data_IF_951339429498
#
_entry.id   IF_951339429498
#
_cell.length_a   1.000
_cell.length_b   1.000
_cell.length_c   1.000
_cell.angle_alpha   90.00
_cell.angle_beta   90.00
_cell.angle_gamma   90.00
#
_symmetry.space_group_name_H-M   'P 1'
#
loop_
_entity.id
_entity.type
_entity.pdbx_description
1 polymer ?
#
# COMPACT_ATOMS: atom_id res chain seq x y z
N UNK A 1 -88.04 -38.34 13.58
CA UNK A 1 -87.21 -38.96 12.47
C UNK A 1 -86.47 -38.94 11.55
N UNK A 2 -84.97 -39.80 12.05
CA UNK A 2 -84.57 -39.59 10.74
C UNK A 2 -83.51 -38.05 10.28
N UNK A 3 -82.10 -38.18 11.00
CA UNK A 3 -81.01 -37.26 10.26
C UNK A 3 -80.55 -37.68 9.00
N UNK A 4 -80.33 -36.69 8.45
CA UNK A 4 -79.34 -36.65 7.50
C UNK A 4 -78.01 -35.63 7.17
N UNK A 5 -77.05 -36.17 7.92
CA UNK A 5 -75.63 -35.98 8.05
C UNK A 5 -75.08 -36.87 7.02
N UNK A 6 -74.20 -36.15 5.90
CA UNK A 6 -73.77 -36.44 4.87
C UNK A 6 -73.10 -35.29 3.81
N UNK A 7 -72.03 -35.02 3.35
CA UNK A 7 -70.71 -35.25 3.70
C UNK A 7 -69.79 -34.09 3.52
N UNK A 8 -69.04 -33.60 4.26
CA UNK A 8 -68.22 -32.66 3.88
C UNK A 8 -66.96 -32.95 3.71
N UNK A 9 -66.90 -33.52 2.62
CA UNK A 9 -65.63 -34.55 1.59
C UNK A 9 -64.48 -32.96 1.82
N UNK A 10 -63.23 -33.54 2.76
CA UNK A 10 -62.13 -32.29 2.56
C UNK A 10 -61.16 -33.15 1.15
N UNK A 11 -61.89 -31.85 0.97
CA UNK A 11 -61.08 -31.37 -0.70
C UNK A 11 -59.44 -31.00 -0.46
N UNK A 12 -58.50 -32.06 0.08
CA UNK A 12 -56.89 -31.69 0.04
C UNK A 12 -57.00 -31.12 -1.33
N UNK A 13 -56.20 -29.62 -0.51
CA UNK A 13 -55.68 -28.94 -2.21
C UNK A 13 -54.90 -29.62 -2.64
N UNK A 14 -55.19 -30.13 -4.31
CA UNK A 14 -54.17 -31.12 -5.29
C UNK A 14 -52.38 -29.98 -4.69
N UNK A 15 -51.67 -30.60 -4.34
CA UNK A 15 -50.03 -30.43 -4.44
C UNK A 15 -49.61 -29.98 -6.34
N UNK A 16 -49.41 -28.49 -6.68
CA UNK A 16 -49.59 -28.17 -7.44
C UNK A 16 -48.31 -28.77 -8.26
N UNK A 17 -48.08 -29.75 -8.77
CA UNK A 17 -47.03 -30.79 -9.54
C UNK A 17 -46.12 -29.76 -10.89
N UNK A 18 -46.68 -28.83 -10.88
CA UNK A 18 -45.58 -27.81 -11.48
C UNK A 18 -44.59 -27.23 -10.31
N UNK A 19 -44.78 -27.03 -9.09
CA UNK A 19 -44.19 -26.01 -8.27
C UNK A 19 -43.05 -27.38 -8.19
N UNK A 20 -43.25 -28.47 -7.63
CA UNK A 20 -42.59 -29.88 -7.26
C UNK A 20 -41.69 -29.54 -8.50
N UNK A 21 -41.56 -30.15 -9.92
CA UNK A 21 -41.07 -29.96 -10.93
C UNK A 21 -39.73 -28.88 -10.87
N UNK A 22 -40.30 -27.86 -10.38
CA UNK A 22 -39.62 -26.88 -10.71
C UNK A 22 -38.43 -26.76 -9.80
N UNK A 23 -38.69 -26.91 -8.38
CA UNK A 23 -38.09 -27.15 -7.31
C UNK A 23 -36.80 -28.41 -7.09
N UNK A 24 -37.69 -29.72 -8.23
CA UNK A 24 -36.79 -30.70 -8.06
C UNK A 24 -35.61 -30.56 -9.25
N UNK A 25 -35.58 -30.11 -10.47
CA UNK A 25 -35.02 -29.49 -11.18
C UNK A 25 -33.98 -28.54 -10.76
N UNK A 26 -34.20 -27.93 -10.06
CA UNK A 26 -33.22 -26.60 -9.83
C UNK A 26 -32.60 -26.77 -8.81
N UNK A 27 -32.73 -27.27 -8.14
CA UNK A 27 -31.93 -28.40 -6.52
C UNK A 27 -31.35 -29.35 -7.16
N UNK A 28 -31.38 -30.11 -8.13
CA UNK A 28 -30.51 -31.25 -9.27
C UNK A 28 -29.91 -30.21 -9.97
N UNK A 29 -29.71 -28.89 -10.54
CA UNK A 29 -28.77 -28.18 -11.39
C UNK A 29 -27.87 -27.82 -10.57
N UNK A 30 -28.38 -27.10 -9.14
CA UNK A 30 -27.63 -26.41 -8.05
C UNK A 30 -26.23 -27.65 -7.45
N UNK A 31 -26.80 -29.02 -7.61
CA UNK A 31 -25.81 -30.38 -7.47
C UNK A 31 -25.31 -30.71 -8.19
N UNK A 32 -25.35 -30.31 -9.51
CA UNK A 32 -24.85 -30.25 -10.49
C UNK A 32 -23.29 -30.12 -10.45
N UNK A 33 -22.32 -31.34 -10.02
CA UNK A 33 -20.75 -30.81 -9.85
C UNK A 33 -20.34 -30.13 -11.12
N UNK A 34 -19.63 -28.87 -11.32
CA UNK A 34 -19.16 -28.33 -12.60
C UNK A 34 -18.17 -30.04 -13.59
N UNK A 35 -18.25 -30.03 -14.97
CA UNK A 35 -17.79 -30.66 -15.49
C UNK A 35 -16.14 -30.94 -15.04
N UNK A 36 -15.37 -30.95 -14.97
CA UNK A 36 -13.86 -31.52 -14.31
C UNK A 36 -13.13 -30.41 -15.61
N UNK A 37 -13.23 -30.01 -16.19
CA UNK A 37 -13.04 -29.03 -17.41
C UNK A 37 -13.40 -28.04 -16.89
N UNK A 38 -14.28 -27.53 -16.30
CA UNK A 38 -14.80 -26.68 -16.02
C UNK A 38 -14.07 -25.74 -15.33
N UNK A 39 -13.92 -26.30 -14.27
CA UNK A 39 -13.03 -25.78 -12.82
C UNK A 39 -11.56 -25.50 -13.54
N UNK A 40 -11.03 -26.56 -14.67
CA UNK A 40 -10.15 -25.81 -14.96
C UNK A 40 -9.92 -24.77 -15.86
N UNK A 41 -10.70 -24.76 -16.83
CA UNK A 41 -11.00 -23.42 -17.52
C UNK A 41 -11.64 -22.35 -16.62
N UNK A 42 -12.15 -22.32 -15.81
CA UNK A 42 -12.37 -21.24 -14.67
C UNK A 42 -11.02 -20.58 -14.03
N UNK A 43 -10.26 -21.82 -13.65
CA UNK A 43 -8.91 -21.57 -12.82
C UNK A 43 -8.19 -20.79 -13.39
N UNK A 44 -7.73 -21.14 -14.68
CA UNK A 44 -6.93 -20.75 -15.86
C UNK A 44 -7.70 -19.19 -16.70
N UNK A 45 -8.89 -19.08 -17.01
CA UNK A 45 -8.97 -17.63 -16.82
C UNK A 45 -9.01 -16.57 -15.39
N UNK A 46 -9.37 -17.18 -14.35
CA UNK A 46 -8.86 -16.85 -13.30
C UNK A 46 -7.31 -16.01 -13.03
N UNK A 47 -6.44 -17.30 -13.60
CA UNK A 47 -4.85 -16.91 -13.07
C UNK A 47 -4.85 -15.80 -14.27
N UNK A 48 -5.43 -15.98 -15.66
CA UNK A 48 -5.15 -15.02 -16.90
C UNK A 48 -5.31 -13.40 -16.65
N UNK A 49 -6.67 -13.48 -15.86
CA UNK A 49 -6.90 -11.76 -15.54
C UNK A 49 -6.01 -11.42 -14.03
N UNK A 50 -5.51 -12.36 -13.37
CA UNK A 50 -4.16 -11.78 -12.52
C UNK A 50 -3.06 -11.69 -13.02
N UNK A 51 -2.96 -12.07 -14.48
CA UNK A 51 -1.38 -11.57 -14.88
C UNK A 51 -1.07 -10.36 -15.91
N UNK A 52 -2.08 -9.81 -15.77
CA UNK A 52 -2.97 -8.75 -17.04
C UNK A 52 -1.99 -7.50 -16.62
N UNK A 53 -0.91 -7.37 -17.13
CA UNK A 53 0.25 -5.61 -17.24
C UNK A 53 -1.26 -4.43 -17.85
N UNK A 54 -1.38 -3.86 -17.00
CA UNK A 54 -2.22 -2.91 -17.55
C UNK A 54 -1.32 -1.92 -17.95
N UNK A 55 -1.57 -1.93 -19.13
CA UNK A 55 -0.82 -0.03 -20.41
C UNK A 55 -1.43 0.88 -19.44
N UNK A 56 -0.07 1.81 -18.95
CA UNK A 56 -0.32 2.96 -18.22
C UNK A 56 0.02 4.03 -19.87
N UNK A 57 -0.76 4.84 -19.75
CA UNK A 57 -0.43 6.69 -20.53
C UNK A 57 0.93 7.10 -19.77
N UNK A 58 1.45 7.01 -20.01
CA UNK A 58 3.05 8.17 -19.80
C UNK A 58 2.82 9.43 -19.64
N UNK A 59 2.24 10.08 -20.16
CA UNK A 59 1.84 11.57 -20.33
C UNK A 59 0.73 11.75 -19.37
N UNK A 60 -0.68 11.00 -19.04
CA UNK A 60 -1.25 11.24 -18.10
C UNK A 60 -0.52 11.06 -16.40
N UNK A 61 0.76 9.84 -16.58
CA UNK A 61 1.30 9.51 -15.06
C UNK A 61 1.93 10.76 -14.61
N UNK A 62 2.97 11.43 -16.00
CA UNK A 62 3.50 12.42 -15.56
C UNK A 62 3.17 13.73 -14.96
N UNK A 63 1.48 14.23 -15.58
CA UNK A 63 0.76 15.12 -15.40
C UNK A 63 0.28 14.66 -13.45
N UNK A 64 -0.23 13.55 -13.30
CA UNK A 64 -0.21 12.85 -12.06
C UNK A 64 0.38 13.20 -10.99
N UNK A 65 1.95 12.51 -11.43
CA UNK A 65 3.27 12.53 -10.44
C UNK A 65 3.37 14.12 -10.25
N UNK A 66 3.08 15.42 -10.78
CA UNK A 66 3.28 16.68 -10.68
C UNK A 66 2.13 17.21 -9.98
N UNK A 67 1.12 16.67 -10.00
CA UNK A 67 -0.29 16.86 -9.43
C UNK A 67 -0.10 16.40 -7.89
N UNK A 68 0.24 15.22 -7.93
CA UNK A 68 0.11 14.33 -6.23
C UNK A 68 1.42 14.64 -5.79
N UNK A 69 2.68 15.17 -6.13
CA UNK A 69 3.68 15.67 -5.78
C UNK A 69 4.29 14.25 -5.01
N UNK A 70 4.43 13.32 -6.37
CA UNK A 70 4.87 11.90 -6.19
C UNK A 70 4.35 11.02 -5.56
N UNK A 71 3.46 11.25 -4.99
CA UNK A 71 2.10 9.71 -4.11
C UNK A 71 1.87 9.22 -5.21
N UNK A 72 1.53 9.32 -6.46
CA UNK A 72 0.75 8.46 -7.47
C UNK A 72 1.99 7.65 -7.78
N UNK A 73 3.23 7.87 -8.11
CA UNK A 73 4.37 7.14 -8.52
C UNK A 73 4.99 5.82 -7.35
N UNK A 74 4.36 6.21 -5.96
CA UNK A 74 5.14 5.45 -5.04
C UNK A 74 3.49 4.44 -4.70
N UNK A 75 2.48 4.75 -5.24
CA UNK A 75 1.50 3.48 -5.43
C UNK A 75 1.61 3.08 -6.30
N UNK A 76 2.23 3.25 -7.54
CA UNK A 76 2.59 2.03 -8.99
C UNK A 76 3.53 1.84 -8.56
N UNK A 77 4.34 2.36 -7.74
CA UNK A 77 5.76 1.16 -7.84
C UNK A 77 5.15 -0.06 -7.00
N UNK A 78 4.34 0.16 -5.75
CA UNK A 78 4.17 -1.08 -4.80
C UNK A 78 3.20 -1.88 -6.42
N UNK A 79 2.17 -1.68 -6.70
CA UNK A 79 1.45 -2.15 -7.39
C UNK A 79 2.86 -3.07 -8.92
N UNK A 80 3.54 -2.43 -9.79
CA UNK A 80 4.31 -3.08 -10.30
C UNK A 80 5.53 -4.03 -9.86
N UNK A 81 5.81 -3.36 -8.49
CA UNK A 81 6.84 -4.82 -7.34
C UNK A 81 5.75 -6.07 -7.26
N UNK A 82 5.01 -5.98 -7.22
CA UNK A 82 3.92 -7.14 -6.97
C UNK A 82 3.64 -7.74 -8.61
N UNK A 83 3.44 -7.47 -9.28
CA UNK A 83 3.42 -7.99 -10.62
C UNK A 83 4.18 -8.65 -11.30
N UNK A 84 5.46 -8.06 -10.71
CA UNK A 84 6.80 -8.34 -10.88
C UNK A 84 7.09 -9.71 -10.22
N UNK A 85 7.03 -9.64 -8.73
CA UNK A 85 7.11 -10.82 -7.91
C UNK A 85 6.36 -11.87 -8.03
N UNK A 86 5.07 -11.43 -8.82
CA UNK A 86 4.15 -12.71 -9.19
C UNK A 86 4.77 -13.03 -10.50
N UNK A 87 5.77 -12.75 -10.99
CA UNK A 87 6.78 -13.31 -12.50
C UNK A 87 8.13 -14.09 -11.62
N UNK A 88 8.00 -14.13 -10.35
CA UNK A 88 9.41 -14.19 -9.97
C UNK A 88 10.40 -13.83 -10.06
N UNK A 89 10.81 -12.14 -9.66
CA UNK A 89 11.62 -11.17 -9.83
C UNK A 89 12.19 -11.15 -8.21
N UNK A 90 11.48 -11.55 -7.25
CA UNK A 90 11.98 -11.52 -5.73
C UNK A 90 12.28 -10.10 -5.09
N UNK A 91 11.92 -9.08 -6.14
CA UNK A 91 12.24 -7.94 -5.39
C UNK A 91 11.32 -7.28 -4.65
N UNK A 92 12.32 -6.78 -3.15
CA UNK A 92 12.23 -6.40 -1.90
C UNK A 92 10.97 -5.51 -1.87
N UNK A 93 10.36 -5.14 -0.50
CA UNK A 93 9.08 -4.00 -0.92
C UNK A 93 9.53 -2.74 -1.11
N UNK A 94 8.91 -2.03 -1.32
CA UNK A 94 9.48 -0.52 -1.93
C UNK A 94 9.31 0.40 -0.19
N UNK A 95 9.73 0.24 0.33
CA UNK A 95 9.85 0.78 1.46
C UNK A 95 11.03 1.83 1.71
N UNK A 96 11.72 1.39 0.32
CA UNK A 96 13.13 1.86 0.20
C UNK A 96 13.21 3.55 -0.07
N UNK A 97 11.98 3.81 -1.11
CA UNK A 97 11.61 5.03 -1.72
C UNK A 97 11.36 5.90 -0.77
N UNK A 98 11.19 5.65 0.70
CA UNK A 98 11.49 6.95 1.35
C UNK A 98 12.74 7.10 2.42
N UNK A 99 13.19 6.86 2.00
CA UNK A 99 14.56 6.67 2.76
C UNK A 99 15.72 7.85 2.26
N UNK A 100 15.08 8.61 1.26
CA UNK A 100 16.31 9.86 0.39
C UNK A 100 15.41 10.73 1.58
N UNK A 101 13.88 10.55 1.58
CA UNK A 101 13.18 11.92 2.02
C UNK A 101 13.46 11.60 3.76
N UNK A 102 13.63 10.62 4.33
CA UNK A 102 13.96 10.83 5.77
C UNK A 102 15.14 10.98 5.85
N UNK A 103 16.14 10.98 4.74
CA UNK A 103 17.79 11.43 5.02
C UNK A 103 17.82 12.95 4.85
N UNK A 104 17.03 13.76 3.67
CA UNK A 104 16.55 15.06 3.94
C UNK A 104 15.98 15.89 5.18
N UNK A 105 15.05 15.44 5.80
CA UNK A 105 14.38 15.53 7.07
C UNK A 105 15.67 15.34 8.34
N UNK A 106 16.23 14.57 8.43
CA UNK A 106 17.27 14.33 8.94
C UNK A 106 18.37 15.67 9.01
N UNK A 107 18.74 15.34 7.91
CA UNK A 107 20.15 16.74 7.84
C UNK A 107 19.37 17.56 7.71
N UNK A 108 18.42 18.48 7.79
CA UNK A 108 17.68 19.78 8.26
C UNK A 108 17.50 19.54 9.82
N UNK A 109 17.31 18.72 10.39
CA UNK A 109 17.50 18.71 12.27
C UNK A 109 19.00 18.41 12.54
N UNK A 110 19.71 18.09 11.62
CA UNK A 110 21.54 17.89 12.72
C UNK A 110 21.85 19.36 11.97
N UNK A 111 21.59 20.04 10.87
CA UNK A 111 21.55 21.14 10.41
C UNK A 111 21.36 22.22 11.31
N UNK A 112 20.00 21.95 12.09
CA UNK A 112 19.28 23.10 12.95
C UNK A 112 20.22 22.52 14.64
N UNK A 113 20.44 21.51 14.78
CA UNK A 113 21.65 21.35 15.90
C UNK A 113 22.83 22.06 15.48
N UNK A 114 23.51 21.88 14.51
CA UNK A 114 24.25 22.51 14.87
C UNK A 114 24.38 24.34 14.97
N UNK A 115 22.92 25.10 14.36
CA UNK A 115 23.46 26.05 14.31
C UNK A 115 22.90 26.86 15.62
N UNK A 116 22.26 25.54 16.54
CA UNK A 116 22.31 25.81 18.39
C UNK A 116 23.41 25.94 18.81
N UNK A 117 24.47 24.56 18.26
CA UNK A 117 25.61 24.47 19.08
C UNK A 117 26.77 25.54 18.88
N UNK A 118 26.48 26.50 17.53
CA UNK A 118 27.14 26.90 17.25
C UNK A 118 27.05 28.48 18.11
N UNK A 119 26.25 28.50 18.42
CA UNK A 119 25.62 29.88 19.14
C UNK A 119 25.22 30.68 17.60
N UNK A 120 24.50 30.17 16.83
CA UNK A 120 24.17 31.17 15.68
C UNK A 120 25.62 31.74 14.68
N UNK A 121 26.54 31.26 14.67
CA UNK A 121 27.67 31.52 13.85
C UNK A 121 27.52 31.43 12.64
N UNK A 122 26.86 29.78 12.81
CA UNK A 122 26.84 29.34 11.18
C UNK A 122 25.11 28.98 11.39
N UNK A 123 24.27 29.23 10.28
CA UNK A 123 22.70 29.30 10.28
C UNK A 123 22.76 27.97 9.67
N UNK A 124 21.31 27.17 10.18
CA UNK A 124 21.11 25.71 9.79
C UNK A 124 20.82 25.65 7.93
N UNK A 125 20.40 26.89 7.35
CA UNK A 125 20.47 26.71 5.83
C UNK A 125 21.46 27.33 5.49
N UNK A 126 22.79 27.37 6.07
CA UNK A 126 24.04 27.40 5.50
C UNK A 126 24.59 26.05 5.66
N UNK A 127 24.30 25.36 6.91
CA UNK A 127 24.67 24.11 7.51
C UNK A 127 24.25 23.11 6.34
N UNK A 128 23.07 22.97 5.68
CA UNK A 128 22.04 22.34 5.28
C UNK A 128 22.60 22.49 3.77
N UNK A 129 23.06 23.53 3.22
CA UNK A 129 23.43 24.28 1.75
C UNK A 129 24.76 23.34 1.78
N UNK A 130 25.61 23.53 2.45
CA UNK A 130 27.26 22.91 2.24
C UNK A 130 27.21 21.55 2.28
N UNK A 131 26.30 20.70 3.43
CA UNK A 131 26.17 19.40 3.41
C UNK A 131 25.81 18.91 2.52
N UNK A 132 24.63 18.92 1.50
CA UNK A 132 23.25 18.77 0.38
C UNK A 132 24.28 18.91 -0.76
N UNK A 133 24.83 19.85 -1.06
CA UNK A 133 25.66 19.90 -2.32
C UNK A 133 26.91 19.69 -2.34
N UNK A 134 27.67 20.18 -1.77
CA UNK A 134 29.35 20.25 -0.91
C UNK A 134 30.12 18.68 -0.40
N UNK A 135 29.03 18.12 0.21
CA UNK A 135 29.52 16.93 0.48
C UNK A 135 30.29 16.92 2.01
N UNK A 136 31.26 16.42 1.04
CA UNK A 136 32.55 16.08 1.97
C UNK A 136 33.41 17.32 2.47
N UNK A 137 33.39 18.21 1.53
CA UNK A 137 34.04 19.76 1.53
C UNK A 137 32.94 20.80 2.67
N UNK A 138 31.39 20.44 2.24
CA UNK A 138 30.62 21.08 3.48
C UNK A 138 31.09 20.46 4.75
N UNK A 139 31.18 19.23 4.80
CA UNK A 139 31.46 18.67 6.67
C UNK A 139 32.63 19.45 6.94
N UNK A 140 33.92 19.50 6.31
CA UNK A 140 35.12 19.98 6.73
C UNK A 140 34.57 21.47 7.03
N UNK A 141 34.05 22.51 6.41
CA UNK A 141 33.46 23.61 6.55
C UNK A 141 32.81 23.81 7.92
N UNK A 142 31.83 22.50 7.74
CA UNK A 142 30.71 22.70 9.43
C UNK A 142 31.58 22.57 10.69
N UNK A 143 32.61 21.30 10.45
CA UNK A 143 33.48 21.24 11.11
C UNK A 143 34.48 22.50 12.07
N UNK A 144 34.96 22.79 11.02
CA UNK A 144 35.59 24.13 11.44
C UNK A 144 35.04 25.32 12.44
N UNK A 145 33.81 25.29 12.68
CA UNK A 145 32.36 26.37 13.32
C UNK A 145 32.47 25.09 14.53
N UNK A 146 32.07 23.92 14.33
CA UNK A 146 32.20 22.80 15.36
C UNK A 146 33.38 22.99 16.53
N UNK A 147 34.64 23.06 16.00
CA UNK A 147 35.76 23.11 16.41
C UNK A 147 36.09 24.36 17.47
N UNK A 148 35.76 25.72 16.45
CA UNK A 148 35.64 26.76 17.84
C UNK A 148 34.71 26.35 18.86
N UNK A 149 33.68 25.77 18.93
CA UNK A 149 32.44 25.57 20.52
C UNK A 149 33.36 24.18 20.93
N UNK A 150 34.15 23.84 20.25
CA UNK A 150 34.83 22.70 21.25
C UNK A 150 36.09 22.85 21.77
N UNK A 151 36.80 23.91 21.55
CA UNK A 151 37.71 25.08 22.44
C UNK A 151 37.15 25.60 23.33
N UNK A 152 36.09 26.20 23.81
CA UNK A 152 35.47 26.37 25.01
C UNK A 152 35.86 25.10 26.02
N UNK A 153 35.91 25.29 26.86
CA UNK A 153 36.02 24.74 28.32
C UNK A 153 34.83 23.48 28.69
N UNK A 154 35.07 22.43 28.65
CA UNK A 154 33.46 21.97 28.63
C UNK A 154 32.85 22.22 29.79
N UNK A 155 31.72 23.01 29.59
CA UNK A 155 30.87 22.71 31.18
C UNK A 155 31.00 21.76 31.96
N UNK A 156 31.39 21.65 32.99
CA UNK A 156 31.11 20.34 33.94
C UNK A 156 29.73 20.04 34.00
N UNK A 157 29.09 18.97 33.56
CA UNK A 157 28.31 18.52 33.30
C UNK A 157 28.08 17.82 34.30
N UNK A 158 26.70 18.76 34.50
CA UNK A 158 25.79 18.52 36.08
C UNK A 158 25.33 17.08 36.02
N UNK A 159 26.26 16.11 36.75
CA UNK A 159 26.24 14.91 37.27
C UNK A 159 24.37 14.92 38.19
N UNK A 160 23.73 14.84 37.30
CA UNK A 160 22.32 14.21 37.94
C UNK A 160 22.57 13.18 38.96
N UNK A 161 22.53 13.00 39.93
CA UNK A 161 22.38 12.04 41.14
C UNK A 161 20.93 11.42 41.04
#
# INVERSE_FOLDING_TARGET
MRSHRRDRGLQRPRPDVARFHRLRYGLLAAQARPPAGARRAAVIVRSTEASSMRQHNIALWLVLFVITCGIASVVWLFRTTNDMNARGAGIPTAWLVFVPLVNIWWMWRWSTGVERVTGKSMSAAVAFLLLFFLHVIGQAIVQTELNKVALLPAMPTARTV
#
